data_IF_892586945129
#
_entry.id   IF_892586945129
#
_cell.length_a   1.000
_cell.length_b   1.000
_cell.length_c   1.000
_cell.angle_alpha   90.00
_cell.angle_beta   90.00
_cell.angle_gamma   90.00
#
_symmetry.space_group_name_H-M   'P 1'
#
loop_
_entity.id
_entity.type
_entity.pdbx_description
1 polymer ?
#
# COMPACT_ATOMS: atom_id res chain seq x y z
N UNK A 1 -17.11 0.08 -1.45
CA UNK A 1 -16.91 0.99 -0.36
C UNK A 1 -16.44 0.72 1.30
N UNK A 2 -17.30 -0.70 1.17
CA UNK A 2 -16.97 -1.08 3.26
C UNK A 2 -15.67 -1.56 3.23
N UNK A 3 -15.32 -2.31 2.33
CA UNK A 3 -14.15 -3.07 2.66
C UNK A 3 -12.35 -2.18 2.99
N UNK A 4 -12.31 -1.29 2.75
CA UNK A 4 -11.42 -0.29 2.94
C UNK A 4 -11.38 0.58 4.35
N UNK A 5 -12.86 0.47 4.91
CA UNK A 5 -13.03 0.94 6.12
C UNK A 5 -12.89 0.46 7.35
N UNK A 6 -13.03 -0.66 6.78
CA UNK A 6 -12.71 -2.30 8.41
C UNK A 6 -11.51 -2.57 8.76
N UNK A 7 -10.76 -2.50 7.37
CA UNK A 7 -9.17 -2.47 7.22
C UNK A 7 -8.46 -1.60 8.07
N UNK A 8 -8.71 0.21 7.65
CA UNK A 8 -8.80 0.57 7.90
C UNK A 8 -8.40 0.81 9.56
N UNK A 9 -9.34 0.56 10.37
CA UNK A 9 -9.74 0.78 11.51
C UNK A 9 -9.04 0.15 12.03
N UNK A 10 -9.37 -1.77 11.79
CA UNK A 10 -8.33 -2.56 12.15
C UNK A 10 -7.01 -2.00 12.26
N UNK A 11 -6.07 -1.31 11.21
CA UNK A 11 -4.58 -1.56 11.29
C UNK A 11 -4.39 0.09 11.87
N UNK A 12 -5.45 1.07 12.44
CA UNK A 12 -5.93 1.92 12.80
C UNK A 12 -5.61 1.44 15.10
N UNK A 13 -6.06 0.60 14.97
CA UNK A 13 -6.27 -0.12 16.17
C UNK A 13 -5.03 -0.78 16.26
N UNK A 14 -4.38 -1.38 15.11
CA UNK A 14 -3.03 -2.00 15.57
C UNK A 14 -1.66 -1.22 15.72
N UNK A 15 -1.95 -0.11 15.21
CA UNK A 15 -0.89 1.26 15.76
C UNK A 15 -1.57 1.50 16.95
N UNK A 16 -2.29 1.17 17.56
CA UNK A 16 -2.66 2.36 18.04
C UNK A 16 -1.63 2.10 19.62
N UNK A 17 -1.72 3.24 20.81
CA UNK A 17 -0.86 3.52 21.37
C UNK A 17 0.44 4.61 21.53
N UNK A 18 1.78 4.36 22.61
CA UNK A 18 2.86 5.06 22.32
C UNK A 18 3.91 4.33 22.08
N UNK A 19 4.07 3.13 21.94
CA UNK A 19 5.17 2.08 21.11
C UNK A 19 5.91 2.34 20.33
N UNK A 20 6.84 2.01 20.38
CA UNK A 20 7.59 2.22 19.05
C UNK A 20 7.22 1.53 17.62
N UNK A 21 6.76 1.89 16.54
CA UNK A 21 6.49 1.50 15.40
C UNK A 21 7.55 1.41 14.06
N UNK A 22 7.27 0.53 13.55
CA UNK A 22 7.91 0.63 11.84
C UNK A 22 7.21 -0.19 11.30
N UNK A 23 6.96 0.66 9.93
CA UNK A 23 5.97 -0.04 8.67
C UNK A 23 7.07 -0.78 7.86
N UNK A 24 6.37 -1.80 7.52
CA UNK A 24 7.41 -3.17 6.93
C UNK A 24 6.27 -2.62 5.18
N UNK A 25 7.00 -2.32 4.39
CA UNK A 25 6.60 -2.78 3.05
C UNK A 25 7.45 -3.36 2.29
N UNK A 26 7.23 -3.58 0.90
CA UNK A 26 8.44 -4.64 -0.02
C UNK A 26 9.99 -4.61 0.09
N UNK A 27 10.70 -3.62 1.38
CA UNK A 27 11.58 -3.81 1.84
C UNK A 27 12.88 -3.47 0.97
N UNK A 28 12.78 -3.01 -0.22
CA UNK A 28 13.25 -2.57 -1.24
C UNK A 28 14.02 -1.24 -0.82
N UNK A 29 13.89 -0.56 0.30
CA UNK A 29 14.80 0.49 0.79
C UNK A 29 15.12 -0.01 2.44
N UNK A 30 14.94 -0.57 2.60
CA UNK A 30 15.13 -1.05 3.93
C UNK A 30 16.15 -0.14 4.87
N UNK A 31 17.06 -0.03 4.90
CA UNK A 31 18.21 0.87 5.35
C UNK A 31 18.16 1.96 5.10
N UNK A 32 17.29 2.90 4.43
CA UNK A 32 17.20 4.25 3.86
C UNK A 32 16.64 5.08 5.17
N UNK A 33 17.03 5.78 5.92
CA UNK A 33 16.64 6.82 6.92
C UNK A 33 17.45 5.88 8.44
N UNK A 34 18.16 4.85 8.45
CA UNK A 34 18.83 5.01 9.58
C UNK A 34 18.44 4.13 10.10
N UNK A 35 19.43 2.54 11.38
CA UNK A 35 18.92 1.53 11.59
C UNK A 35 17.02 1.30 12.03
N UNK A 36 16.25 0.80 12.16
CA UNK A 36 15.08 0.70 12.52
C UNK A 36 15.96 0.17 14.38
N UNK A 37 15.23 0.91 15.26
CA UNK A 37 15.33 0.06 17.00
C UNK A 37 14.92 -1.18 16.88
N UNK A 38 15.54 -2.31 17.63
CA UNK A 38 15.34 -3.47 17.56
C UNK A 38 13.97 -3.91 18.45
N UNK A 39 13.55 -3.34 19.38
CA UNK A 39 12.18 -2.86 20.27
C UNK A 39 11.13 -2.03 18.93
N UNK A 40 11.52 -1.84 18.31
CA UNK A 40 10.18 -1.23 17.43
C UNK A 40 9.08 -2.55 16.86
N UNK A 41 8.18 -2.31 17.09
CA UNK A 41 7.25 -3.35 16.63
C UNK A 41 6.49 -3.04 14.99
N UNK A 42 7.14 -3.99 14.22
CA UNK A 42 6.70 -3.78 12.88
C UNK A 42 4.97 -3.87 12.67
N UNK A 43 4.75 -3.46 11.39
CA UNK A 43 3.15 -2.78 11.47
C UNK A 43 3.05 -3.32 9.54
N UNK A 44 2.21 -3.74 9.17
CA UNK A 44 1.98 -3.77 7.76
C UNK A 44 0.66 -2.85 7.60
N UNK A 45 0.78 -1.94 6.36
CA UNK A 45 -0.21 -1.26 6.15
C UNK A 45 -1.34 -2.56 5.23
N UNK A 46 -2.73 -1.71 5.24
CA UNK A 46 -3.71 -2.63 4.64
C UNK A 46 -3.36 -2.59 3.07
N UNK A 47 -4.29 -3.84 2.49
CA UNK A 47 -3.49 -4.28 0.94
C UNK A 47 -4.56 -4.38 0.11
N UNK A 48 -4.74 -4.29 -1.42
CA UNK A 48 -6.23 -4.42 -2.61
C UNK A 48 -6.70 -3.15 -2.71
N UNK A 49 -6.93 -3.55 -4.21
CA UNK A 49 -7.85 -2.42 -4.58
C UNK A 49 -9.43 -2.26 -4.14
N UNK A 50 -9.52 -1.11 -3.40
CA UNK A 50 -10.95 -0.47 -3.01
C UNK A 50 -11.87 -0.06 -3.86
N UNK A 51 -11.46 0.85 -5.07
CA UNK A 51 -11.98 1.03 -6.12
C UNK A 51 -11.31 1.20 -7.13
N UNK A 52 -11.77 1.49 -8.30
CA UNK A 52 -11.21 1.90 -9.88
C UNK A 52 -11.89 2.83 -10.42
N UNK A 53 -11.96 3.46 -10.99
CA UNK A 53 -12.66 3.99 -12.02
C UNK A 53 -11.75 4.30 -13.17
N UNK A 54 -12.27 3.80 -14.34
CA UNK A 54 -11.05 3.90 -15.07
C UNK A 54 -11.57 5.11 -15.99
N UNK A 55 -12.77 5.56 -16.35
CA UNK A 55 -12.83 7.10 -16.78
C UNK A 55 -12.28 7.78 -16.39
N UNK A 56 -12.02 8.09 -15.28
CA UNK A 56 -11.45 9.44 -14.29
C UNK A 56 -9.93 9.26 -14.01
N UNK A 57 -9.43 7.58 -14.40
CA UNK A 57 -8.18 7.71 -14.09
C UNK A 57 -7.46 7.23 -12.87
N UNK A 58 -8.64 7.28 -11.83
CA UNK A 58 -8.30 7.30 -10.42
C UNK A 58 -8.58 5.69 -9.63
N UNK A 59 -7.70 5.41 -9.08
CA UNK A 59 -7.65 4.09 -8.31
C UNK A 59 -7.80 4.43 -6.96
N UNK A 60 -7.81 3.71 -5.78
CA UNK A 60 -8.20 3.78 -3.93
C UNK A 60 -7.61 2.49 -4.02
N UNK A 61 -6.74 2.12 -3.14
CA UNK A 61 -5.87 0.85 -2.59
C UNK A 61 -5.53 0.98 -1.29
N UNK A 62 -5.39 -0.09 -0.61
CA UNK A 62 -4.44 0.09 0.45
C UNK A 62 -2.91 0.34 0.17
N UNK A 63 -2.65 1.07 1.12
CA UNK A 63 -0.91 1.56 0.90
C UNK A 63 -0.40 1.09 1.10
N UNK A 64 -0.45 -0.76 1.24
CA UNK A 64 0.65 -2.16 1.09
C UNK A 64 0.54 -2.95 -0.52
N UNK A 65 -0.79 -2.25 -0.93
CA UNK A 65 -0.90 -2.91 -2.10
C UNK A 65 0.36 -2.62 -3.19
N UNK A 66 0.49 -4.07 -3.63
CA UNK A 66 1.92 -4.22 -4.67
C UNK A 66 1.96 -3.33 -5.65
N UNK A 67 3.06 -3.13 -6.43
CA UNK A 67 3.08 -2.68 -7.46
C UNK A 67 2.19 -3.60 -9.03
N UNK A 68 2.64 -4.89 -8.45
CA UNK A 68 1.84 -6.22 -9.45
C UNK A 68 0.32 -6.03 -9.24
N UNK A 69 0.17 -5.94 -8.29
CA UNK A 69 -1.68 -5.85 -8.29
C UNK A 69 -2.03 -4.83 -8.79
N UNK A 70 -1.60 -3.34 -8.93
CA UNK A 70 -1.84 -2.09 -9.26
C UNK A 70 -2.10 -2.37 -10.59
N UNK A 71 -0.52 -2.57 -11.35
CA UNK A 71 -0.78 -2.75 -12.93
C UNK A 71 -1.58 -3.93 -13.35
N UNK A 72 -1.84 -5.35 -12.88
CA UNK A 72 -3.08 -5.87 -13.44
C UNK A 72 -4.34 -5.50 -13.43
N UNK A 73 -4.98 -4.23 -12.69
CA UNK A 73 -6.09 -3.75 -12.80
C UNK A 73 -6.13 -2.79 -13.86
N UNK A 74 -4.83 -2.44 -14.10
CA UNK A 74 -5.03 -1.04 -14.86
C UNK A 74 -4.68 -1.58 -16.46
N UNK A 75 -3.84 -3.34 -16.62
CA UNK A 75 -4.10 -3.69 -17.85
C UNK A 75 -5.29 -4.10 -18.03
N UNK A 76 -6.21 -4.11 -17.68
CA UNK A 76 -7.71 -4.28 -17.91
C UNK A 76 -8.25 -3.03 -18.63
N UNK A 77 -7.81 -1.78 -18.86
CA UNK A 77 -8.56 -0.62 -19.53
C UNK A 77 -7.24 -0.40 -20.30
N UNK A 78 -6.13 -1.42 -20.71
CA UNK A 78 -4.92 -0.44 -21.14
C UNK A 78 -4.19 0.99 -20.83
N UNK A 79 -4.87 0.84 -19.02
CA UNK A 79 -3.95 2.04 -18.65
C UNK A 79 -2.62 1.50 -17.94
N UNK A 80 -2.04 2.62 -17.35
CA UNK A 80 -0.30 2.31 -16.61
C UNK A 80 -0.33 3.82 -15.46
N UNK A 81 0.49 3.56 -14.69
CA UNK A 81 0.98 4.41 -13.96
C UNK A 81 2.46 5.20 -14.62
N UNK A 82 2.65 6.33 -14.56
CA UNK A 82 3.67 7.95 -15.18
C UNK A 82 5.05 6.68 -15.26
N UNK A 83 5.09 6.05 -14.29
CA UNK A 83 6.62 5.45 -14.15
C UNK A 83 6.75 4.09 -14.14
N UNK A 84 5.68 3.13 -14.79
CA UNK A 84 6.11 1.95 -16.11
C UNK A 84 7.00 2.57 -16.73
N UNK A 85 7.52 0.86 -16.85
CA UNK A 85 8.48 0.93 -17.60
C UNK A 85 7.79 1.19 -19.36
N UNK A 86 8.42 1.41 -20.25
CA UNK A 86 8.14 2.18 -21.82
C UNK A 86 7.89 0.73 -22.23
N UNK A 87 6.37 -0.06 -22.62
CA UNK A 87 5.83 -1.20 -23.29
C UNK A 87 4.86 -1.89 -21.90
N UNK A 88 4.54 -1.63 -20.44
CA UNK A 88 3.77 -2.61 -20.03
C UNK A 88 2.35 -2.49 -20.71
#
# INVERSE_FOLDING_TARGET
MILGTIERQEFAASVAGSDLITVIGGKTQWDIGGTIDPNARAVSAPVGIYDYTPSEMTLRCGAGTTYEEIQNILGEHNQMLPFDAKGG
#
